data_IF_576879448848
#
_entry.id   IF_576879448848
#
_cell.length_a   1.000
_cell.length_b   1.000
_cell.length_c   1.000
_cell.angle_alpha   90.00
_cell.angle_beta   90.00
_cell.angle_gamma   90.00
#
_symmetry.space_group_name_H-M   'P 1'
#
loop_
_entity.id
_entity.type
_entity.pdbx_description
1 polymer ?
#
# COMPACT_ATOMS: atom_id res chain seq x y z
N UNK A 1 -16.90 -8.12 12.73
CA UNK A 1 -15.91 -8.71 12.79
C UNK A 1 -14.73 -7.35 12.07
N UNK A 2 -13.54 -7.37 12.90
CA UNK A 2 -12.53 -6.96 11.70
C UNK A 2 -11.60 -7.89 11.79
N UNK A 3 -11.51 -8.01 10.21
CA UNK A 3 -10.50 -9.19 9.96
C UNK A 3 -10.00 -8.50 8.52
N UNK A 4 -8.64 -9.28 8.31
CA UNK A 4 -7.91 -8.69 7.09
C UNK A 4 -8.31 -8.78 6.09
N UNK A 5 -8.58 -8.18 4.83
CA UNK A 5 -9.24 -8.27 3.14
C UNK A 5 -8.17 -8.24 2.11
N UNK A 6 -7.92 -9.66 1.81
CA UNK A 6 -7.01 -9.42 0.82
C UNK A 6 -7.35 -8.83 -0.99
N UNK A 7 -6.92 -8.26 -1.65
CA UNK A 7 -6.88 -7.58 -2.58
C UNK A 7 -6.15 -7.86 -3.88
N UNK A 8 -6.13 -8.17 -4.68
CA UNK A 8 -5.03 -8.87 -5.64
C UNK A 8 -4.81 -8.00 -6.84
N UNK A 9 -3.65 -7.40 -6.62
CA UNK A 9 -3.24 -6.94 -7.75
C UNK A 9 -1.55 -7.05 -8.91
N UNK A 10 -1.26 -6.53 -9.78
CA UNK A 10 -0.47 -6.78 -10.52
C UNK A 10 0.85 -6.71 -10.02
N UNK A 11 1.13 -6.23 -8.76
CA UNK A 11 2.10 -6.36 -7.68
C UNK A 11 2.37 -7.15 -6.83
N UNK A 12 1.09 -7.71 -6.70
CA UNK A 12 1.33 -9.08 -5.54
C UNK A 12 -0.19 -8.67 -4.49
N UNK A 13 -0.42 -9.04 -3.60
CA UNK A 13 -1.66 -9.32 -2.87
C UNK A 13 -1.72 -7.96 -1.48
N UNK A 14 -2.46 -7.08 -1.69
CA UNK A 14 -2.64 -5.82 -0.49
C UNK A 14 -3.19 -6.53 0.70
N UNK A 15 -3.00 -6.54 1.79
CA UNK A 15 -3.91 -6.67 3.28
C UNK A 15 -4.03 -5.35 3.29
N UNK A 16 -5.67 -5.28 3.39
CA UNK A 16 -6.56 -4.13 4.32
C UNK A 16 -7.00 -4.63 5.23
N UNK A 17 -7.68 -3.74 6.10
CA UNK A 17 -8.87 -3.89 6.92
C UNK A 17 -10.01 -3.41 6.95
N UNK A 18 -10.85 -4.38 7.06
CA UNK A 18 -12.61 -4.52 7.22
C UNK A 18 -12.82 -3.45 7.87
N UNK A 19 -13.23 -2.09 8.12
CA UNK A 19 -14.39 -1.53 9.72
C UNK A 19 -15.86 -1.73 8.94
N UNK A 20 -16.36 -0.79 9.76
CA UNK A 20 -17.87 -1.33 10.07
C UNK A 20 -18.88 -1.06 8.55
N UNK A 21 -18.30 0.16 8.22
CA UNK A 21 -19.17 0.32 6.80
C UNK A 21 -18.11 0.64 5.86
N UNK A 22 -16.52 0.29 5.90
CA UNK A 22 -15.76 0.25 4.54
C UNK A 22 -14.66 -0.47 4.42
N UNK A 23 -13.89 -0.94 3.60
CA UNK A 23 -12.33 -1.66 3.25
C UNK A 23 -11.57 -0.56 2.94
N UNK A 24 -10.28 -0.65 3.78
CA UNK A 24 -9.53 0.35 4.10
C UNK A 24 -8.22 -0.23 3.76
N UNK A 25 -7.56 0.39 3.02
CA UNK A 25 -6.12 -0.24 2.23
C UNK A 25 -5.62 1.35 2.01
N UNK A 26 -4.28 1.33 3.35
CA UNK A 26 -3.73 2.28 3.64
C UNK A 26 -2.17 2.21 3.49
N UNK A 27 -1.74 3.33 3.41
CA UNK A 27 -0.42 3.70 3.48
C UNK A 27 0.58 2.79 2.10
N UNK A 28 -0.28 2.46 0.95
CA UNK A 28 0.14 1.87 -0.33
C UNK A 28 1.45 2.75 -0.63
N UNK A 29 2.88 2.54 -0.95
CA UNK A 29 3.53 3.26 -1.65
C UNK A 29 3.47 3.10 -3.58
N UNK A 30 3.03 4.49 -3.73
CA UNK A 30 2.67 4.45 -5.28
C UNK A 30 3.91 5.02 -5.66
N UNK A 31 5.24 5.73 -5.16
CA UNK A 31 6.25 6.48 -6.03
C UNK A 31 7.69 6.32 -5.11
N UNK A 32 8.77 6.24 -5.12
CA UNK A 32 9.87 6.45 -4.56
C UNK A 32 10.47 7.55 -5.10
N UNK A 33 10.90 8.69 -3.98
CA UNK A 33 11.33 10.31 -4.22
C UNK A 33 12.52 10.10 -3.32
N UNK A 34 13.50 10.61 -4.36
CA UNK A 34 14.73 11.46 -4.03
C UNK A 34 14.76 13.04 -4.16
N UNK A 35 15.25 13.59 -2.84
CA UNK A 35 15.20 15.19 -2.88
C UNK A 35 15.95 16.15 -4.29
N UNK A 36 15.07 17.12 -4.68
CA UNK A 36 15.37 17.49 -5.94
C UNK A 36 15.57 16.53 -7.55
N UNK A 37 14.71 15.35 -7.14
CA UNK A 37 14.43 14.89 -8.31
C UNK A 37 13.01 14.15 -8.65
N UNK A 38 12.45 14.19 -9.63
CA UNK A 38 11.75 13.58 -9.95
C UNK A 38 11.08 12.49 -9.50
N UNK A 39 9.82 11.82 -9.69
CA UNK A 39 9.55 10.65 -8.17
C UNK A 39 9.40 9.44 -9.62
N UNK A 40 10.23 8.58 -9.15
CA UNK A 40 10.24 7.28 -9.65
C UNK A 40 9.22 6.09 -9.32
N UNK A 41 8.46 5.82 -10.58
CA UNK A 41 7.11 4.68 -10.47
C UNK A 41 7.18 3.65 -9.88
N UNK A 42 6.65 3.63 -8.68
CA UNK A 42 6.72 2.18 -7.95
C UNK A 42 5.46 1.24 -8.86
N UNK A 43 4.79 1.29 -9.48
CA UNK A 43 3.04 0.85 -9.28
C UNK A 43 3.53 -0.32 -10.36
N UNK A 44 4.78 -0.15 -11.04
CA UNK A 44 5.28 -1.27 -11.85
C UNK A 44 6.24 -2.71 -11.54
N UNK A 45 6.46 -2.33 -10.00
CA UNK A 45 7.28 -3.27 -9.05
C UNK A 45 6.68 -3.97 -8.26
N UNK A 46 7.09 -5.16 -8.55
CA UNK A 46 6.33 -6.31 -7.82
C UNK A 46 6.70 -5.84 -5.87
N UNK A 47 5.37 -6.37 -4.99
CA UNK A 47 5.88 -6.14 -3.57
C UNK A 47 6.98 -7.26 -3.68
N UNK A 48 7.47 -6.57 -1.66
CA UNK A 48 8.47 -8.26 -1.15
C UNK A 48 7.74 -9.05 -1.11
N UNK A 49 8.21 -10.11 -1.25
CA UNK A 49 7.19 -11.14 -0.86
C UNK A 49 5.92 -11.66 -1.38
N UNK A 50 5.83 -11.02 -2.34
CA UNK A 50 4.15 -11.12 -3.16
C UNK A 50 3.29 -9.79 -2.51
N UNK A 51 3.91 -9.32 -1.15
CA UNK A 51 2.41 -8.99 -0.12
C UNK A 51 2.70 -7.65 0.34
N UNK A 52 1.65 -6.82 0.74
CA UNK A 52 1.58 -6.12 1.52
C UNK A 52 0.69 -5.56 2.64
N UNK A 53 0.97 -5.17 3.56
CA UNK A 53 0.43 -5.22 4.49
C UNK A 53 -0.18 -3.38 4.71
N UNK A 54 -1.43 -3.40 4.49
CA UNK A 54 -1.89 -1.90 4.28
C UNK A 54 -2.78 -1.29 5.05
N UNK A 55 -2.53 -1.40 6.50
CA UNK A 55 -3.59 -0.98 7.77
C UNK A 55 -3.20 -0.01 8.57
N UNK A 56 -2.51 1.05 8.25
CA UNK A 56 -1.54 1.80 8.70
C UNK A 56 -1.20 3.28 8.06
N UNK A 57 -1.35 4.27 8.11
CA UNK A 57 -0.72 5.28 7.31
C UNK A 57 0.70 5.38 7.14
N UNK A 58 0.96 6.13 6.10
CA UNK A 58 2.74 6.29 5.82
C UNK A 58 2.77 7.22 6.51
N UNK A 59 4.44 7.53 7.22
CA UNK A 59 4.68 8.70 7.39
C UNK A 59 4.14 10.13 6.87
N UNK A 60 3.53 11.17 7.04
CA UNK A 60 3.88 12.45 7.04
C UNK A 60 4.77 13.10 6.31
N UNK A 61 4.71 14.31 5.17
CA UNK A 61 5.85 14.58 4.97
C UNK A 61 6.01 15.09 6.02
N UNK A 62 7.58 15.42 6.40
CA UNK A 62 8.45 16.37 7.23
C UNK A 62 7.99 17.72 6.67
#
# INVERSE_FOLDING_TARGET
ATGNVGLRTQQGIIYGRQTQNSIEYLGIQYAKVVRWKPPMDLASKMFPNFSLQATSFGPCCP
#
